data_IF_514073087323
#
_entry.id   IF_514073087323
#
_cell.length_a   1.000
_cell.length_b   1.000
_cell.length_c   1.000
_cell.angle_alpha   90.00
_cell.angle_beta   90.00
_cell.angle_gamma   90.00
#
_symmetry.space_group_name_H-M   'P 1'
#
loop_
_entity.id
_entity.type
_entity.pdbx_description
1 polymer ?
#
# COMPACT_ATOMS: atom_id res chain seq x y z
N UNK A 1 17.32 19.14 9.47
CA UNK A 1 17.69 18.10 8.03
C UNK A 1 18.25 17.15 8.26
N UNK A 2 17.71 15.98 8.08
CA UNK A 2 18.30 14.51 8.39
C UNK A 2 18.57 13.95 7.05
N UNK A 3 19.63 12.85 6.90
CA UNK A 3 20.31 11.85 6.07
C UNK A 3 19.20 10.87 6.32
N UNK A 4 18.34 10.85 5.17
CA UNK A 4 17.12 9.64 4.66
C UNK A 4 17.80 8.56 3.93
N UNK A 5 18.01 7.44 4.06
CA UNK A 5 18.09 6.12 3.15
C UNK A 5 16.66 5.78 2.67
N UNK A 6 16.12 5.81 1.70
CA UNK A 6 15.08 5.49 0.33
C UNK A 6 15.48 4.16 -0.16
N UNK A 7 14.66 3.13 0.45
CA UNK A 7 15.22 1.65 -0.71
C UNK A 7 13.92 1.25 -1.28
N UNK A 8 13.42 1.59 -2.64
CA UNK A 8 12.59 1.13 -3.20
C UNK A 8 11.67 2.20 -3.97
N UNK A 9 12.23 2.65 -4.96
CA UNK A 9 11.67 3.65 -5.73
C UNK A 9 10.40 3.26 -7.06
N UNK A 10 9.58 2.16 -6.50
CA UNK A 10 8.47 2.03 -7.62
C UNK A 10 7.55 3.06 -7.41
N UNK A 11 6.40 2.72 -7.92
CA UNK A 11 5.31 3.56 -8.16
C UNK A 11 4.95 4.41 -7.03
N UNK A 12 5.01 3.50 -6.06
CA UNK A 12 4.82 4.47 -4.63
C UNK A 12 6.16 5.13 -4.19
N UNK A 13 7.18 4.53 -4.08
CA UNK A 13 8.25 4.91 -3.04
C UNK A 13 8.73 6.21 -3.79
N UNK A 14 9.08 6.08 -4.72
CA UNK A 14 9.18 7.93 -5.99
C UNK A 14 8.62 8.50 -5.54
N UNK A 15 7.40 8.79 -5.20
CA UNK A 15 6.29 10.28 -4.29
C UNK A 15 6.79 9.86 -3.20
N UNK A 16 7.09 9.10 -1.96
CA UNK A 16 7.07 9.40 -0.76
C UNK A 16 8.59 9.62 -0.60
N UNK A 17 9.33 9.07 -1.61
CA UNK A 17 10.99 9.60 -1.86
C UNK A 17 10.96 11.37 -1.98
N UNK A 18 10.13 11.78 -2.94
CA UNK A 18 10.49 13.20 -3.14
C UNK A 18 9.68 14.00 -2.29
N UNK A 19 8.73 13.58 -1.46
CA UNK A 19 8.15 14.65 -0.55
C UNK A 19 9.24 15.03 0.99
N UNK A 20 10.17 13.62 0.88
CA UNK A 20 10.89 13.69 1.90
C UNK A 20 12.24 14.85 1.29
N UNK A 21 12.38 14.85 0.27
CA UNK A 21 13.11 15.79 -0.69
C UNK A 21 13.20 17.42 -0.77
N UNK A 22 11.20 17.66 -0.73
CA UNK A 22 10.66 18.68 -0.23
C UNK A 22 10.61 18.92 0.95
N UNK A 23 10.44 18.23 1.61
CA UNK A 23 10.56 18.71 3.25
C UNK A 23 12.16 19.21 3.35
N UNK A 24 13.12 19.05 2.62
CA UNK A 24 14.51 19.51 3.31
C UNK A 24 15.17 18.79 4.03
N UNK A 25 15.14 17.43 3.50
CA UNK A 25 15.83 16.13 3.92
C UNK A 25 16.99 15.94 2.70
N UNK A 26 17.96 15.13 3.12
CA UNK A 26 18.89 14.94 2.42
C UNK A 26 18.49 13.32 2.11
N UNK A 27 17.97 13.07 1.22
CA UNK A 27 17.18 11.88 1.14
C UNK A 27 18.18 10.57 -0.18
N UNK A 28 18.96 9.66 0.23
CA UNK A 28 19.66 8.72 -0.45
C UNK A 28 18.58 7.45 -1.21
N UNK A 29 18.65 7.56 -2.36
CA UNK A 29 17.42 6.42 -3.00
C UNK A 29 18.27 5.17 -3.50
N UNK A 30 18.28 4.20 -3.15
CA UNK A 30 18.41 2.79 -3.75
C UNK A 30 17.16 2.15 -4.40
N UNK A 31 17.55 1.35 -5.83
CA UNK A 31 16.41 0.35 -6.29
C UNK A 31 17.21 -0.08 -7.13
N UNK A 32 16.71 -1.48 -7.68
CA UNK A 32 17.20 -2.29 -8.82
C UNK A 32 16.83 -1.88 -10.19
N UNK A 33 16.27 -1.08 -10.01
CA UNK A 33 15.48 -0.52 -11.54
C UNK A 33 16.28 1.32 -11.48
N UNK A 34 17.63 1.67 -12.38
CA UNK A 34 18.27 2.34 -12.51
C UNK A 34 17.34 3.33 -13.57
N UNK A 35 16.52 3.33 -13.77
CA UNK A 35 15.45 4.01 -14.26
C UNK A 35 14.61 4.85 -13.76
N UNK A 36 14.32 4.48 -12.69
CA UNK A 36 13.62 4.72 -11.18
C UNK A 36 14.42 5.60 -10.40
N UNK A 37 15.67 5.11 -10.29
CA UNK A 37 16.90 6.11 -9.35
C UNK A 37 17.03 7.42 -10.02
N UNK A 38 17.58 7.36 -11.66
CA UNK A 38 17.70 8.58 -12.30
C UNK A 38 16.22 9.12 -12.46
N UNK A 39 15.14 8.88 -12.38
CA UNK A 39 14.39 9.84 -12.05
C UNK A 39 13.87 10.54 -11.02
N UNK A 40 14.39 9.55 -9.67
CA UNK A 40 14.38 10.39 -8.43
C UNK A 40 15.51 11.32 -8.37
N UNK A 41 16.36 10.92 -8.88
CA UNK A 41 18.07 11.81 -8.86
C UNK A 41 17.05 13.40 -9.50
N UNK A 42 16.61 13.20 -10.70
CA UNK A 42 16.36 14.29 -11.25
C UNK A 42 14.87 15.34 -10.51
N UNK A 43 14.80 14.42 -9.32
CA UNK A 43 13.96 15.48 -8.40
C UNK A 43 14.25 15.69 -7.48
N UNK A 44 15.82 16.08 -7.19
CA UNK A 44 16.76 16.69 -6.03
C UNK A 44 16.99 15.45 -5.11
N UNK A 45 17.00 13.91 -5.29
CA UNK A 45 17.18 12.99 -4.69
C UNK A 45 18.82 13.01 -4.91
N UNK A 46 19.02 11.85 -4.10
CA UNK A 46 20.65 11.58 -4.28
C UNK A 46 20.95 9.84 -4.64
N UNK A 47 21.17 9.78 -5.66
CA UNK A 47 21.44 7.61 -6.10
C UNK A 47 22.68 7.50 -5.16
N UNK A 48 22.11 6.37 -5.06
CA UNK A 48 22.99 5.37 -3.91
C UNK A 48 23.20 4.31 -5.01
N UNK A 49 24.52 3.79 -5.05
CA UNK A 49 24.55 2.62 -5.54
C UNK A 49 24.81 1.28 -4.78
N UNK A 50 24.44 1.32 -3.68
CA UNK A 50 23.90 -0.14 -2.91
C UNK A 50 22.96 0.24 -1.61
N UNK A 51 22.44 -0.54 -1.34
CA UNK A 51 21.77 -0.75 0.20
C UNK A 51 22.67 0.20 0.93
N UNK A 52 23.59 -0.73 1.09
CA UNK A 52 24.45 -0.27 2.24
C UNK A 52 25.66 1.00 2.59
N UNK A 53 25.28 1.44 0.84
CA UNK A 53 25.72 3.08 0.56
C UNK A 53 24.54 3.81 0.95
N UNK A 54 23.31 3.81 0.90
CA UNK A 54 22.38 3.99 0.89
C UNK A 54 22.17 5.15 2.65
N UNK A 55 22.18 3.66 3.66
CA UNK A 55 22.28 3.45 4.58
C UNK A 55 23.81 4.37 5.83
N UNK A 56 24.40 4.19 5.35
CA UNK A 56 25.44 4.66 5.71
C UNK A 56 25.48 6.04 6.62
N UNK A 57 25.69 5.97 7.59
CA UNK A 57 25.22 7.51 8.39
C UNK A 57 23.91 8.34 8.62
N UNK A 58 23.19 7.39 7.96
CA UNK A 58 21.36 7.83 7.77
C UNK A 58 21.06 7.84 9.57
N UNK A 59 19.84 8.89 9.48
CA UNK A 59 18.91 9.25 10.60
C UNK A 59 17.75 8.28 10.85
N UNK A 60 17.24 8.21 9.43
CA UNK A 60 16.14 7.57 9.03
C UNK A 60 16.19 6.64 7.83
N UNK A 61 15.65 4.73 7.99
CA UNK A 61 15.89 4.40 6.36
C UNK A 61 14.27 4.15 6.39
N UNK A 62 13.72 3.99 5.12
CA UNK A 62 12.75 3.87 4.44
C UNK A 62 12.64 2.90 3.55
N UNK A 63 11.50 1.77 3.68
CA UNK A 63 12.02 0.72 2.99
C UNK A 63 10.05 0.51 2.34
N UNK A 64 10.21 0.12 0.56
CA UNK A 64 8.98 0.39 0.33
C UNK A 64 9.49 -0.89 -1.30
N UNK A 65 9.01 -1.98 -0.39
CA UNK A 65 9.63 -3.62 -1.31
C UNK A 65 8.22 -4.21 -1.83
N UNK A 66 8.54 -5.23 -2.82
CA UNK A 66 7.04 -5.96 -3.00
C UNK A 66 6.42 -7.07 -2.31
N UNK A 67 7.54 -7.40 -1.43
CA UNK A 67 6.96 -8.79 -0.66
C UNK A 67 7.77 -8.77 0.67
N UNK A 68 7.83 -9.36 1.75
CA UNK A 68 8.33 -9.87 2.92
C UNK A 68 9.31 -10.30 2.83
N UNK A 69 10.27 -11.47 1.88
CA UNK A 69 10.94 -11.76 1.88
C UNK A 69 12.05 -10.42 1.54
N UNK A 70 11.50 -9.96 0.57
CA UNK A 70 12.87 -9.00 0.12
C UNK A 70 13.06 -8.47 1.70
N UNK A 71 11.97 -7.66 2.56
CA UNK A 71 11.69 -7.04 3.79
C UNK A 71 12.80 -7.65 4.41
N UNK A 72 13.04 -8.59 4.68
CA UNK A 72 13.38 -9.66 5.72
C UNK A 72 14.59 -9.64 5.17
N UNK A 73 15.27 -9.83 3.64
CA UNK A 73 16.44 -9.82 3.04
C UNK A 73 17.34 -9.02 2.99
N UNK A 74 16.73 -7.43 3.51
CA UNK A 74 17.33 -6.10 3.70
C UNK A 74 17.60 -5.74 4.89
N UNK A 75 17.19 -6.09 5.93
CA UNK A 75 16.71 -6.27 7.35
C UNK A 75 17.54 -6.69 7.96
N UNK A 76 17.77 -8.24 8.01
CA UNK A 76 18.63 -9.17 8.69
C UNK A 76 19.64 -9.94 8.20
N UNK A 77 19.93 -11.08 9.04
CA UNK A 77 21.92 -10.79 8.92
C UNK A 77 22.89 -10.34 8.88
N UNK A 78 23.72 -10.72 8.52
CA UNK A 78 25.04 -9.84 8.86
C UNK A 78 25.54 -8.85 7.84
N UNK A 79 24.39 -8.91 6.85
CA UNK A 79 24.80 -7.82 6.02
C UNK A 79 24.06 -6.81 6.15
N UNK A 80 22.66 -6.92 6.93
CA UNK A 80 21.61 -6.95 7.02
C UNK A 80 21.54 -5.11 7.66
N UNK A 81 20.97 -4.27 7.33
CA UNK A 81 20.67 -2.76 7.78
C UNK A 81 20.77 -3.11 8.87
N UNK A 82 19.91 -3.68 9.92
CA UNK A 82 19.74 -3.50 11.28
C UNK A 82 21.37 -3.72 12.01
N UNK A 83 22.28 -4.61 11.84
CA UNK A 83 23.74 -4.51 12.12
C UNK A 83 24.60 -3.15 11.41
N UNK A 84 23.95 -2.48 10.61
CA UNK A 84 24.33 -1.52 9.65
C UNK A 84 24.61 -0.16 9.79
N UNK A 85 22.93 0.14 10.50
CA UNK A 85 22.29 1.59 10.81
C UNK A 85 22.90 2.01 12.08
N UNK A 86 23.34 3.44 12.30
CA UNK A 86 23.84 4.13 13.62
C UNK A 86 22.55 3.70 14.88
N UNK A 87 22.86 3.48 15.81
CA UNK A 87 21.95 2.97 17.20
C UNK A 87 20.94 3.73 17.21
N UNK A 88 21.13 5.36 16.82
CA UNK A 88 19.55 6.00 17.34
C UNK A 88 18.99 5.79 16.34
N UNK A 89 19.34 5.59 14.50
CA UNK A 89 18.41 5.67 13.62
C UNK A 89 17.31 4.87 13.44
N UNK A 90 16.12 5.61 12.99
CA UNK A 90 14.64 4.61 13.09
C UNK A 90 14.44 4.12 11.57
N UNK A 91 13.97 2.97 11.85
CA UNK A 91 13.73 1.87 10.66
C UNK A 91 12.28 1.97 10.18
N UNK A 92 11.46 2.36 9.24
CA UNK A 92 10.35 2.30 9.12
C UNK A 92 10.19 1.48 7.05
N UNK A 93 9.49 0.16 7.69
CA UNK A 93 9.07 -0.43 6.84
C UNK A 93 7.62 -0.25 5.94
N UNK A 94 7.37 0.43 4.58
CA UNK A 94 6.06 1.58 4.48
C UNK A 94 5.49 -0.15 3.77
N UNK A 95 6.37 -0.82 3.19
CA UNK A 95 6.01 -2.39 2.48
C UNK A 95 4.32 -2.46 2.71
N UNK A 96 3.97 -3.89 1.71
CA UNK A 96 2.98 -4.44 2.53
C UNK A 96 3.18 -5.59 2.23
N UNK A 97 3.26 -6.48 3.29
CA UNK A 97 3.61 -7.31 3.56
C UNK A 97 3.41 -8.58 4.38
N UNK A 98 3.20 -9.48 5.10
CA UNK A 98 2.51 -10.59 5.62
C UNK A 98 2.82 -10.37 7.23
N UNK A 99 2.27 -10.36 7.81
CA UNK A 99 2.09 -9.87 9.57
C UNK A 99 3.83 -10.51 10.00
N UNK A 100 3.77 -12.12 9.52
CA UNK A 100 4.91 -12.67 10.16
C UNK A 100 6.01 -12.21 9.99
N UNK A 101 6.73 -11.94 8.68
CA UNK A 101 7.89 -10.93 8.42
C UNK A 101 8.02 -9.89 9.13
N UNK A 102 6.98 -8.83 9.19
CA UNK A 102 7.10 -7.71 10.19
C UNK A 102 7.27 -7.54 11.66
N UNK A 103 6.94 -8.80 12.23
CA UNK A 103 7.33 -9.03 13.58
C UNK A 103 8.82 -10.11 13.54
N UNK A 104 8.74 -10.45 12.73
CA UNK A 104 10.37 -11.29 12.78
C UNK A 104 11.65 -10.03 12.83
N UNK A 105 11.26 -8.79 11.80
CA UNK A 105 12.44 -7.89 11.58
C UNK A 105 11.88 -6.63 12.91
N UNK A 106 10.60 -6.45 13.38
CA UNK A 106 10.68 -5.87 14.57
C UNK A 106 11.05 -6.65 15.70
N UNK A 107 11.29 -8.24 15.74
CA UNK A 107 12.21 -8.52 16.92
C UNK A 107 13.11 -8.62 16.95
N UNK A 108 14.23 -8.59 15.49
CA UNK A 108 15.41 -8.34 14.99
C UNK A 108 15.87 -7.02 15.71
N UNK A 109 15.07 -5.74 14.94
CA UNK A 109 15.30 -4.71 15.38
C UNK A 109 15.91 -4.23 16.79
N UNK A 110 14.61 -4.82 17.45
CA UNK A 110 14.40 -5.13 19.01
C UNK A 110 15.76 -5.72 19.95
N UNK A 111 16.33 -6.83 19.25
CA UNK A 111 17.12 -7.40 19.98
C UNK A 111 18.77 -6.47 19.33
N UNK A 112 18.43 -5.78 18.50
CA UNK A 112 19.64 -4.76 18.20
C UNK A 112 19.82 -3.68 19.12
N UNK A 113 18.46 -3.59 19.72
CA UNK A 113 18.29 -2.00 20.27
C UNK A 113 18.07 -0.94 19.42
N UNK A 114 17.52 -1.49 18.08
CA UNK A 114 17.09 -0.61 17.06
C UNK A 114 15.38 -0.16 16.81
N UNK A 115 14.98 1.03 16.51
CA UNK A 115 13.56 1.60 16.93
C UNK A 115 13.18 1.37 15.01
N UNK A 116 12.43 0.18 15.04
CA UNK A 116 11.56 -0.15 13.70
C UNK A 116 10.13 -0.33 13.74
N UNK A 117 9.54 0.60 12.64
CA UNK A 117 8.00 0.29 12.56
C UNK A 117 7.82 -0.66 11.69
N UNK A 118 6.66 -0.90 11.31
CA UNK A 118 5.86 -1.20 9.63
C UNK A 118 4.84 -0.41 9.64
N UNK A 119 5.25 0.62 8.81
CA UNK A 119 3.73 1.26 8.81
C UNK A 119 3.46 1.35 7.42
N UNK A 120 2.99 0.28 6.64
CA UNK A 120 2.07 0.18 5.27
C UNK A 120 1.30 1.45 5.24
N UNK A 121 1.02 1.49 3.73
CA UNK A 121 0.07 2.93 3.47
C UNK A 121 -1.03 2.51 3.00
N UNK A 122 -1.92 3.24 3.02
CA UNK A 122 -2.85 3.65 2.03
C UNK A 122 -3.42 5.11 1.16
N UNK A 123 -4.28 4.83 0.49
CA UNK A 123 -4.25 6.29 -1.09
C UNK A 123 -3.58 5.70 -2.09
N UNK A 124 -3.13 5.14 -2.60
CA UNK A 124 -2.72 4.95 -4.40
C UNK A 124 -1.60 5.96 -4.36
N UNK A 125 -0.83 5.98 -5.66
CA UNK A 125 0.30 6.43 -6.95
C UNK A 125 0.07 7.96 -6.17
N UNK A 126 -1.57 8.50 -6.97
CA UNK A 126 -1.72 9.88 -6.71
C UNK A 126 -1.64 10.51 -4.98
N UNK A 127 -2.12 9.75 -3.86
CA UNK A 127 -1.73 9.93 -2.68
C UNK A 127 -0.29 10.08 -1.80
N UNK A 128 0.76 9.20 -2.68
CA UNK A 128 2.04 9.00 -2.65
C UNK A 128 2.83 10.51 -2.92
N UNK A 129 2.31 10.98 -4.24
CA UNK A 129 2.78 11.65 -5.10
C UNK A 129 2.58 13.09 -4.10
N UNK A 130 0.98 13.33 -4.01
CA UNK A 130 0.64 14.14 -3.34
C UNK A 130 0.95 14.15 -1.56
N UNK A 131 2.23 13.55 -1.15
CA UNK A 131 2.14 14.02 0.58
C UNK A 131 1.27 13.31 1.22
N UNK A 132 -0.13 12.93 0.93
CA UNK A 132 -1.56 12.38 1.50
C UNK A 132 -1.78 11.31 1.61
N UNK A 133 -0.95 10.14 1.74
CA UNK A 133 -0.69 8.87 2.20
C UNK A 133 -1.56 8.73 3.74
N UNK A 134 -2.73 7.47 4.25
CA UNK A 134 -2.54 7.31 5.25
C UNK A 134 -1.67 6.06 5.64
N UNK A 135 -1.22 6.16 6.80
CA UNK A 135 0.04 5.52 7.51
C UNK A 135 -0.45 4.76 8.85
N UNK A 136 -0.83 3.48 8.53
CA UNK A 136 -1.08 2.43 9.35
C UNK A 136 -0.03 1.76 10.51
N UNK A 137 0.47 2.62 11.37
CA UNK A 137 2.04 2.12 12.26
C UNK A 137 1.53 1.35 13.05
N UNK A 138 2.66 -0.26 13.01
CA UNK A 138 2.75 -0.66 14.01
C UNK A 138 4.09 -0.97 14.91
N UNK A 139 4.14 -1.13 15.87
CA UNK A 139 5.53 -0.77 16.99
C UNK A 139 5.66 0.29 18.10
N UNK A 140 6.56 0.10 19.04
CA UNK A 140 6.72 0.67 20.04
C UNK A 140 6.13 1.82 20.22
N UNK A 141 5.67 2.58 21.40
CA UNK A 141 5.22 4.41 21.16
C UNK A 141 6.40 4.99 20.80
N UNK A 142 7.99 4.89 21.60
CA UNK A 142 8.63 5.42 20.93
C UNK A 142 9.66 5.23 19.63
N UNK A 143 9.22 4.38 19.19
CA UNK A 143 9.72 4.05 17.57
C UNK A 143 8.77 4.96 16.87
N UNK A 144 7.28 4.86 17.07
CA UNK A 144 6.20 4.98 16.73
C UNK A 144 6.41 6.97 16.41
N UNK A 145 6.83 7.82 17.65
CA UNK A 145 7.55 8.82 17.71
C UNK A 145 8.15 9.75 17.08
N UNK A 146 9.32 8.41 17.30
CA UNK A 146 10.41 8.85 16.36
C UNK A 146 9.92 9.12 14.75
N UNK A 147 8.97 7.89 14.29
CA UNK A 147 9.12 8.15 12.76
C UNK A 147 8.46 8.73 12.55
N UNK A 148 7.14 9.21 13.36
CA UNK A 148 6.58 10.36 13.17
C UNK A 148 6.83 11.49 12.32
N UNK A 149 7.84 12.12 12.71
CA UNK A 149 8.35 13.30 11.95
C UNK A 149 8.39 13.35 10.39
N UNK A 150 8.98 12.14 10.19
CA UNK A 150 9.14 11.29 8.87
C UNK A 150 7.56 10.93 8.05
N UNK A 151 7.21 10.09 8.96
CA UNK A 151 6.18 9.74 7.97
C UNK A 151 4.63 11.40 7.63
N UNK A 152 5.23 12.14 8.64
CA UNK A 152 3.83 12.96 8.29
C UNK A 152 4.25 14.59 7.21
N UNK A 153 5.54 13.96 6.48
CA UNK A 153 6.14 14.36 5.38
C UNK A 153 5.17 13.75 4.26
N UNK A 154 4.87 12.56 4.10
CA UNK A 154 4.61 11.55 2.97
C UNK A 154 3.07 11.08 3.04
N UNK A 155 2.05 11.45 4.61
CA UNK A 155 0.93 11.47 4.54
C UNK A 155 0.21 12.49 5.42
N UNK A 156 -0.82 12.34 5.18
CA UNK A 156 -1.98 13.57 5.93
C UNK A 156 -2.64 12.58 7.12
N UNK A 157 -2.46 11.49 7.04
CA UNK A 157 -2.74 10.60 8.51
C UNK A 157 -1.69 9.47 8.93
N UNK A 158 -1.48 9.65 10.57
CA UNK A 158 0.19 8.63 10.60
C UNK A 158 -0.90 7.87 12.10
N UNK A 159 -1.38 6.63 11.77
CA UNK A 159 -2.26 6.54 12.86
C UNK A 159 -1.59 5.20 13.36
N UNK A 160 -0.67 5.20 15.21
CA UNK A 160 -0.32 3.93 15.22
C UNK A 160 -1.73 2.90 15.87
N UNK A 161 -1.43 1.66 15.17
CA UNK A 161 -2.25 0.51 15.30
C UNK A 161 -2.05 -0.53 16.59
N UNK A 162 -0.95 -0.48 16.96
CA UNK A 162 -0.74 -1.40 18.15
C UNK A 162 0.81 -1.77 17.91
N UNK A 163 1.40 -2.66 18.57
CA UNK A 163 2.69 -3.01 18.86
C UNK A 163 3.09 -3.67 17.12
N UNK A 164 4.50 -4.10 16.91
CA UNK A 164 5.46 -4.51 15.84
C UNK A 164 4.08 -5.89 14.64
N UNK A 165 3.71 -5.44 13.49
CA UNK A 165 2.55 -6.24 12.76
C UNK A 165 1.44 -6.00 12.81
N UNK A 166 1.48 -5.03 13.78
CA UNK A 166 -0.44 -4.44 13.99
C UNK A 166 -0.81 -2.75 12.48
N UNK A 167 0.21 -2.64 12.00
CA UNK A 167 -0.06 -2.10 11.01
C UNK A 167 -0.06 -2.74 9.94
N UNK A 168 1.03 -4.07 9.53
CA UNK A 168 -0.09 -4.97 8.25
C UNK A 168 -1.09 -5.89 8.81
N UNK A 169 -1.49 -5.79 9.97
CA UNK A 169 -2.47 -6.23 10.49
C UNK A 169 -4.10 -5.17 10.23
N UNK A 170 -3.60 -4.57 10.24
CA UNK A 170 -4.95 -3.14 9.75
C UNK A 170 -4.68 -3.40 8.51
N UNK A 171 -3.67 -3.11 7.72
CA UNK A 171 -3.70 -3.03 6.50
C UNK A 171 -4.01 -4.11 5.63
N UNK A 172 -4.21 -5.51 6.36
CA UNK A 172 -4.19 -6.81 5.82
C UNK A 172 -6.12 -6.43 5.60
N UNK A 173 -6.34 -6.10 6.74
CA UNK A 173 -7.86 -5.92 6.76
C UNK A 173 -8.78 -4.73 6.08
N UNK A 174 -7.94 -3.80 6.22
CA UNK A 174 -8.44 -2.73 5.31
C UNK A 174 -8.58 -3.22 3.88
N UNK A 175 -7.53 -3.76 3.29
CA UNK A 175 -7.81 -4.09 1.91
C UNK A 175 -8.38 -5.29 1.55
N UNK A 176 -8.60 -6.31 2.70
CA UNK A 176 -9.80 -7.44 2.46
C UNK A 176 -11.15 -6.65 2.07
N UNK A 177 -11.10 -5.91 3.19
CA UNK A 177 -12.61 -4.96 3.19
C UNK A 177 -12.79 -4.10 1.58
N UNK A 178 -11.82 -3.23 1.38
CA UNK A 178 -12.01 -2.88 0.31
C UNK A 178 -12.05 -3.87 -1.16
N UNK A 179 -11.63 -4.63 -1.52
CA UNK A 179 -11.50 -5.94 -2.21
C UNK A 179 -13.41 -6.58 -2.44
N UNK A 180 -13.37 -6.87 -1.09
CA UNK A 180 -15.22 -6.66 -0.88
C UNK A 180 -16.08 -5.64 -1.17
N UNK A 181 -16.15 -5.02 -0.87
CA UNK A 181 -16.82 -3.46 -1.12
C UNK A 181 -16.69 -2.82 -2.67
N UNK A 182 -15.67 -3.00 -3.37
CA UNK A 182 -15.73 -3.20 -4.83
C UNK A 182 -16.45 -4.18 -5.39
N UNK A 183 -15.99 -5.30 -5.12
CA UNK A 183 -17.08 -6.62 -5.96
C UNK A 183 -18.17 -6.06 -5.57
N UNK A 184 -18.77 -6.01 -4.50
CA UNK A 184 -20.54 -5.37 -3.99
C UNK A 184 -21.19 -4.08 -4.59
N UNK A 185 -20.10 -3.24 -4.47
CA UNK A 185 -20.24 -1.94 -5.81
C UNK A 185 -20.37 -2.46 -7.15
N UNK A 186 -19.89 -3.17 -7.91
CA UNK A 186 -19.75 -3.63 -9.23
C UNK A 186 -20.88 -4.38 -9.42
N UNK A 187 -21.45 -5.64 -8.15
CA UNK A 187 -22.13 -5.95 -8.77
C UNK A 187 -24.09 -5.24 -8.55
N UNK A 188 -23.76 -4.56 -7.63
CA UNK A 188 -24.96 -3.43 -7.17
C UNK A 188 -25.46 -2.27 -8.39
N UNK A 189 -24.01 -2.37 -8.83
CA UNK A 189 -24.37 -1.21 -10.50
C UNK A 189 -24.55 -1.92 -11.43
N UNK A 190 -24.39 -3.08 -12.18
CA UNK A 190 -24.32 -4.10 -12.84
C UNK A 190 -25.92 -4.53 -12.92
N UNK A 191 -26.60 -4.84 -12.21
CA UNK A 191 -27.67 -4.76 -11.16
C UNK A 191 -28.79 -3.53 -11.32
N UNK A 192 -28.80 -2.77 -11.04
CA UNK A 192 -29.29 -1.43 -11.02
C UNK A 192 -29.19 -0.93 -12.52
N UNK A 193 -28.17 -1.03 -13.42
CA UNK A 193 -28.40 -1.40 -14.57
C UNK A 193 -29.61 -2.07 -15.76
N UNK A 194 -29.41 -3.09 -14.91
CA UNK A 194 -30.05 -4.55 -15.64
C UNK A 194 -31.77 -4.23 -15.18
N UNK A 195 -31.92 -3.47 -14.14
CA UNK A 195 -33.36 -3.27 -13.92
C UNK A 195 -33.73 -1.71 -14.48
N UNK A 196 -33.54 -1.05 -15.39
CA UNK A 196 -33.16 -0.21 -16.06
C UNK A 196 -32.71 1.50 -15.46
N UNK A 197 -32.02 1.06 -14.11
CA UNK A 197 -31.76 2.44 -13.23
C UNK A 197 -30.44 2.86 -14.09
N UNK A 198 -30.76 4.52 -14.34
CA UNK A 198 -29.63 4.86 -14.75
C UNK A 198 -28.21 4.89 -13.60
N UNK A 199 -27.24 5.18 -13.60
CA UNK A 199 -25.89 4.55 -12.95
C UNK A 199 -26.07 5.90 -12.34
N UNK A 200 -26.09 7.41 -12.50
CA UNK A 200 -25.94 8.29 -11.60
C UNK A 200 -26.79 8.11 -10.85
N UNK A 201 -28.40 8.60 -11.37
CA UNK A 201 -29.50 8.57 -9.89
C UNK A 201 -29.05 7.24 -8.77
N UNK A 202 -28.51 6.18 -9.50
CA UNK A 202 -28.30 5.25 -8.25
C UNK A 202 -27.19 5.57 -7.56
N UNK A 203 -25.79 6.11 -8.02
CA UNK A 203 -24.72 6.78 -7.23
C UNK A 203 -25.52 8.18 -6.53
N UNK A 204 -26.44 8.87 -6.59
CA UNK A 204 -26.93 9.61 -6.21
C UNK A 204 -28.00 9.38 -4.64
N UNK A 205 -28.55 8.09 -5.24
CA UNK A 205 -29.26 7.30 -3.72
C UNK A 205 -28.46 7.08 -3.18
N UNK A 206 -27.79 5.78 -3.13
CA UNK A 206 -26.88 5.12 -2.79
C UNK A 206 -25.28 5.48 -2.32
N UNK A 207 -24.72 6.55 -2.36
CA UNK A 207 -23.85 7.22 -1.76
C UNK A 207 -24.13 8.08 -0.60
N UNK A 208 -25.42 8.04 -0.24
CA UNK A 208 -26.52 9.01 0.88
C UNK A 208 -27.18 7.81 1.59
N UNK A 209 -27.10 6.71 1.62
CA UNK A 209 -27.80 5.49 2.26
C UNK A 209 -26.96 4.87 2.44
N UNK A 210 -27.10 3.81 3.45
CA UNK A 210 -26.91 2.52 3.89
C UNK A 210 -25.63 1.64 3.15
N UNK A 211 -26.03 1.87 1.73
CA UNK A 211 -25.08 1.06 0.61
C UNK A 211 -23.26 1.99 0.61
N UNK A 212 -23.34 3.39 1.35
CA UNK A 212 -22.63 4.02 1.03
C UNK A 212 -21.63 3.28 1.84
N UNK A 213 -20.42 3.40 0.76
CA UNK A 213 -18.68 2.76 1.05
C UNK A 213 -17.75 4.06 -0.12
N UNK A 214 -16.01 3.79 0.11
CA UNK A 214 -15.78 4.50 -0.38
C UNK A 214 -15.14 3.84 -1.65
N UNK A 215 -15.55 2.89 -1.85
CA UNK A 215 -15.48 1.99 -3.57
C UNK A 215 -16.58 2.76 -4.49
N UNK A 216 -17.71 3.36 -3.89
CA UNK A 216 -19.15 4.06 -4.12
C UNK A 216 -18.22 5.49 -4.59
N UNK A 217 -18.04 6.33 -2.89
CA UNK A 217 -17.86 7.57 -3.15
C UNK A 217 -16.62 8.23 -3.77
N UNK A 218 -15.75 7.27 -3.69
CA UNK A 218 -13.99 8.45 -4.33
C UNK A 218 -13.41 7.51 -5.26
N UNK A 219 -14.11 6.11 -5.21
CA UNK A 219 -13.03 5.25 -6.62
C UNK A 219 -14.80 4.42 -7.57
N UNK A 220 -15.68 5.04 -7.86
CA UNK A 220 -16.61 4.70 -8.59
C UNK A 220 -16.64 3.57 -9.65
N UNK A 221 -16.68 2.38 -9.69
CA UNK A 221 -15.97 1.67 -10.70
C UNK A 221 -17.47 1.67 -12.05
N UNK A 222 -18.50 2.68 -12.07
CA UNK A 222 -18.72 2.93 -13.20
C UNK A 222 -18.07 4.46 -13.64
N UNK A 223 -18.38 4.96 -15.03
CA UNK A 223 -17.80 6.15 -15.50
C UNK A 223 -18.83 7.06 -15.23
N UNK A 224 -18.57 8.08 -15.01
CA UNK A 224 -19.52 9.65 -14.20
C UNK A 224 -19.89 10.22 -13.43
N UNK A 225 -20.53 9.27 -12.13
CA UNK A 225 -20.26 10.03 -10.96
C UNK A 225 -19.11 10.14 -10.42
N UNK A 226 -18.24 10.04 -10.18
CA UNK A 226 -16.50 10.12 -9.29
C UNK A 226 -15.87 10.67 -10.66
N UNK A 227 -15.62 11.89 -11.28
CA UNK A 227 -14.52 12.70 -12.17
C UNK A 227 -13.32 11.89 -11.91
N UNK A 228 -12.61 11.56 -11.03
CA UNK A 228 -11.38 11.20 -10.65
C UNK A 228 -11.13 9.86 -10.79
N UNK A 229 -12.48 9.20 -10.54
CA UNK A 229 -12.32 7.37 -10.87
C UNK A 229 -12.15 6.79 -11.93
N UNK A 230 -10.64 5.74 -12.12
CA UNK A 230 -10.12 5.05 -13.35
C UNK A 230 -11.17 4.49 -14.15
N UNK A 231 -12.25 4.29 -14.02
CA UNK A 231 -13.59 3.96 -14.17
C UNK A 231 -13.78 5.19 -16.03
N UNK A 232 -13.08 6.71 -15.21
CA UNK A 232 -13.88 7.81 -16.85
C UNK A 232 -11.93 7.77 -17.44
N UNK A 233 -11.36 6.85 -17.51
CA UNK A 233 -10.16 6.52 -18.12
C UNK A 233 -9.66 4.86 -18.40
N UNK A 234 -10.64 4.50 -19.27
CA UNK A 234 -10.39 3.27 -19.30
C UNK A 234 -9.97 2.18 -18.07
N UNK A 235 -9.66 2.33 -17.07
CA UNK A 235 -9.33 1.52 -15.42
C UNK A 235 -7.78 1.68 -16.00
N UNK A 236 -6.92 2.60 -16.18
CA UNK A 236 -5.72 2.78 -16.11
C UNK A 236 -5.25 2.91 -14.41
N UNK A 237 -4.52 1.97 -14.16
CA UNK A 237 -3.83 1.73 -12.26
C UNK A 237 -3.96 2.74 -12.04
N UNK A 238 -4.38 3.56 -10.55
CA UNK A 238 -4.54 3.81 -9.67
C UNK A 238 -3.98 2.81 -8.92
N UNK A 239 -4.62 1.65 -8.31
CA UNK A 239 -4.24 0.44 -7.91
C UNK A 239 -4.83 -0.62 -8.68
N UNK A 240 -3.26 -1.19 -9.35
CA UNK A 240 -3.62 -2.25 -10.50
C UNK A 240 -4.51 -3.55 -9.69
N UNK A 241 -5.11 -4.14 -10.17
CA UNK A 241 -5.82 -5.71 -9.96
C UNK A 241 -4.56 -6.53 -9.13
N UNK A 242 -3.70 -6.80 -9.68
CA UNK A 242 -2.37 -7.70 -9.65
C UNK A 242 -2.24 -7.60 -7.96
N UNK A 243 -2.27 -6.27 -7.41
CA UNK A 243 -1.80 -5.80 -6.40
C UNK A 243 -2.96 -6.02 -5.35
N UNK A 244 -4.53 -5.52 -5.58
CA UNK A 244 -5.31 -5.97 -4.71
C UNK A 244 -5.42 -7.42 -4.98
N UNK A 245 -5.35 -8.40 -5.72
CA UNK A 245 -5.12 -9.65 -5.78
C UNK A 245 -4.01 -10.37 -4.94
N UNK A 246 -2.68 -9.59 -4.27
CA UNK A 246 -1.39 -9.88 -3.43
C UNK A 246 -2.32 -9.72 -1.73
N UNK A 247 -2.60 -8.25 -1.68
CA UNK A 247 -3.34 -8.65 -0.46
C UNK A 247 -4.24 -9.20 -0.33
N UNK A 248 -5.64 -9.92 -1.03
CA UNK A 248 -6.38 -10.47 -0.84
C UNK A 248 -5.84 -12.15 0.20
N UNK A 249 -4.71 -12.70 -1.04
CA UNK A 249 -4.12 -13.53 -0.80
C UNK A 249 -3.18 -13.63 0.46
N UNK A 250 -2.77 -12.61 1.33
CA UNK A 250 -2.33 -12.23 2.19
C UNK A 250 -3.25 -12.00 3.11
N UNK A 251 -4.31 -11.48 3.11
CA UNK A 251 -5.50 -11.90 3.90
C UNK A 251 -5.93 -13.02 4.01
N UNK A 252 -5.86 -14.44 3.18
CA UNK A 252 -6.01 -15.45 3.48
C UNK A 252 -5.49 -16.22 4.22
N UNK A 253 -4.03 -16.20 4.20
CA UNK A 253 -2.38 -16.35 4.46
C UNK A 253 -3.10 -15.97 5.91
N UNK A 254 -2.93 -15.19 6.30
CA UNK A 254 -3.22 -14.57 7.83
C UNK A 254 -4.17 -14.58 8.62
N UNK A 255 -5.25 -14.93 7.96
CA UNK A 255 -6.63 -15.65 8.33
C UNK A 255 -6.53 -17.45 8.38
N UNK A 256 -6.05 -17.77 8.14
CA UNK A 256 -5.12 -19.36 8.12
C UNK A 256 -4.14 -19.38 9.47
N UNK A 257 -3.01 -18.42 9.55
CA UNK A 257 -2.70 -18.68 10.48
C UNK A 257 -2.85 -18.11 12.07
N UNK A 258 -4.37 -17.31 11.89
CA UNK A 258 -4.93 -16.96 13.05
C UNK A 258 -6.20 -17.45 13.38
N UNK A 259 -6.53 -18.75 12.35
CA UNK A 259 -8.00 -19.58 12.84
C UNK A 259 -8.64 -18.59 12.22
N UNK A 260 -9.00 -17.59 11.55
CA UNK A 260 -10.04 -16.91 11.23
C UNK A 260 -11.12 -17.45 9.75
N UNK A 261 -11.93 -17.54 10.21
CA UNK A 261 -12.84 -17.71 8.94
C UNK A 261 -13.44 -16.18 8.17
N UNK A 262 -12.83 -15.86 6.97
CA UNK A 262 -13.36 -14.96 5.94
C UNK A 262 -14.39 -15.14 4.75
N UNK A 263 -15.17 -16.15 4.50
CA UNK A 263 -15.58 -16.59 3.66
C UNK A 263 -15.92 -15.56 2.14
N UNK A 264 -16.29 -13.73 3.17
CA UNK A 264 -16.30 -12.68 1.65
C UNK A 264 -14.96 -13.01 1.38
N UNK A 265 -13.74 -12.62 2.33
CA UNK A 265 -12.73 -12.51 1.44
C UNK A 265 -11.70 -13.53 0.49
N UNK A 266 -12.17 -14.57 0.82
CA UNK A 266 -12.04 -15.92 0.07
C UNK A 266 -12.70 -15.67 -1.12
N UNK A 267 -13.40 -15.42 -1.39
CA UNK A 267 -14.55 -15.26 -2.54
C UNK A 267 -14.55 -14.07 -3.17
N UNK A 268 -13.43 -12.99 -2.94
CA UNK A 268 -12.87 -11.77 -3.64
C UNK A 268 -11.85 -12.30 -4.00
N UNK A 269 -10.82 -13.00 -3.35
CA UNK A 269 -9.77 -13.66 -3.87
C UNK A 269 -9.68 -14.79 -5.11
N UNK A 270 -11.15 -15.08 -5.47
CA UNK A 270 -11.40 -15.91 -6.48
C UNK A 270 -11.32 -15.17 -7.73
N UNK A 271 -12.75 -14.31 -7.52
CA UNK A 271 -13.33 -13.12 -8.36
C UNK A 271 -11.52 -12.36 -9.13
N UNK A 272 -11.06 -11.92 -8.25
CA UNK A 272 -9.59 -11.04 -8.47
C UNK A 272 -8.77 -12.08 -8.78
N UNK A 273 -8.55 -13.28 -9.06
CA UNK A 273 -8.18 -14.28 -9.73
C UNK A 273 -8.61 -14.26 -11.29
N UNK A 274 -9.95 -14.39 -11.09
CA UNK A 274 -10.11 -14.86 -13.06
C UNK A 274 -10.41 -13.66 -13.42
N UNK A 275 -10.15 -12.19 -12.82
CA UNK A 275 -10.86 -10.70 -13.27
C UNK A 275 -8.78 -11.15 -13.89
N UNK A 276 -7.64 -11.11 -13.28
CA UNK A 276 -6.12 -10.99 -13.50
C UNK A 276 -5.67 -12.00 -14.83
N UNK A 277 -6.74 -13.36 -14.88
CA UNK A 277 -6.66 -14.12 -15.70
C UNK A 277 -7.10 -13.85 -16.86
N UNK A 278 -8.36 -13.30 -16.78
CA UNK A 278 -9.04 -13.25 -18.03
C UNK A 278 -8.40 -11.61 -18.67
N UNK A 279 -7.64 -11.52 -18.30
CA UNK A 279 -6.77 -10.00 -18.78
C UNK A 279 -7.03 -8.72 -18.51
N UNK A 280 -7.46 -9.09 -17.08
CA UNK A 280 -7.16 -7.61 -15.90
C UNK A 280 -6.14 -7.03 -15.35
N UNK A 281 -4.92 -8.02 -16.07
CA UNK A 281 -3.47 -7.87 -15.34
C UNK A 281 -2.99 -6.34 -15.60
N UNK A 282 -3.49 -6.02 -16.81
CA UNK A 282 -2.89 -3.97 -16.49
C UNK A 282 -4.00 -2.99 -16.19
N UNK A 283 -5.44 -3.50 -15.78
CA UNK A 283 -6.54 -2.87 -15.52
C UNK A 283 -6.03 -2.16 -13.61
N UNK A 284 -6.75 -1.34 -13.28
CA UNK A 284 -6.87 -0.63 -12.29
C UNK A 284 -8.32 -1.94 -11.77
N UNK A 285 -8.15 -1.99 -10.55
CA UNK A 285 -8.58 -3.02 -9.41
C UNK A 285 -10.04 -3.20 -9.51
N UNK A 286 -10.80 -1.76 -9.88
CA UNK A 286 -12.06 -1.37 -10.53
C UNK A 286 -12.57 -1.68 -11.91
N UNK A 287 -12.13 -2.43 -12.44
CA UNK A 287 -11.84 -3.11 -13.87
C UNK A 287 -12.80 -4.05 -13.94
N UNK A 288 -12.57 -4.61 -12.29
CA UNK A 288 -13.28 -5.77 -11.97
C UNK A 288 -15.15 -5.91 -12.59
N UNK A 289 -15.62 -4.54 -12.83
CA UNK A 289 -16.65 -4.26 -13.17
C UNK A 289 -17.14 -4.79 -14.54
N UNK A 290 -16.09 -5.20 -15.39
CA UNK A 290 -16.46 -5.56 -16.87
C UNK A 290 -16.42 -6.74 -16.91
N UNK A 291 -16.07 -7.92 -15.67
CA UNK A 291 -16.00 -9.39 -16.07
C UNK A 291 -17.47 -9.44 -15.28
N UNK A 292 -17.69 -8.96 -14.12
CA UNK A 292 -19.40 -8.66 -13.58
C UNK A 292 -20.41 -8.60 -14.42
N UNK A 293 -20.45 -7.15 -14.94
CA UNK A 293 -21.17 -6.92 -16.03
C UNK A 293 -21.21 -7.56 -17.32
N UNK A 294 -20.33 -8.73 -17.69
CA UNK A 294 -20.42 -9.34 -19.12
C UNK A 294 -21.04 -10.87 -18.74
N UNK A 295 -20.52 -11.25 -17.54
CA UNK A 295 -21.38 -12.22 -17.37
C UNK A 295 -22.87 -12.78 -16.74
N UNK A 296 -23.44 -12.95 -18.04
CA UNK A 296 -24.80 -13.53 -18.02
C UNK A 296 -24.87 -14.87 -17.46
N UNK A 297 -25.54 -15.05 -16.02
CA UNK A 297 -25.71 -16.16 -15.94
C UNK A 297 -26.66 -16.69 -16.78
N UNK A 298 -26.00 -17.85 -17.62
CA UNK A 298 -26.96 -18.77 -18.50
C UNK A 298 -27.68 -19.59 -17.33
#
# INVERSE_FOLDING_TARGET
MAVIAFIGLGNMGSGMAVNLVKAGHEVRGFDLNQDAVAVFSGQGGKAAASVLEAVSGADAVVTMLPAGKHVRGIYEGEEGIIARVKPDAILMDCSTIDVDSARAVGEAAAKAGIKFVDAPVSGGVAAAEGGTLTFMVGGPEEAFEAARPYLEKMGKAVIRAGDAGAGQAAKICNNMLLGIHMIGTCEAFALAQKLGLDPQRFFDISSKASGQNWSMTSYCPVPGPVPAAPSNRGYKPGFAAPMMLKDLRLALETAQSADAAIPLGAHAERLYTLFTESGGNEKDFSGIIEMIAANRTE
#
